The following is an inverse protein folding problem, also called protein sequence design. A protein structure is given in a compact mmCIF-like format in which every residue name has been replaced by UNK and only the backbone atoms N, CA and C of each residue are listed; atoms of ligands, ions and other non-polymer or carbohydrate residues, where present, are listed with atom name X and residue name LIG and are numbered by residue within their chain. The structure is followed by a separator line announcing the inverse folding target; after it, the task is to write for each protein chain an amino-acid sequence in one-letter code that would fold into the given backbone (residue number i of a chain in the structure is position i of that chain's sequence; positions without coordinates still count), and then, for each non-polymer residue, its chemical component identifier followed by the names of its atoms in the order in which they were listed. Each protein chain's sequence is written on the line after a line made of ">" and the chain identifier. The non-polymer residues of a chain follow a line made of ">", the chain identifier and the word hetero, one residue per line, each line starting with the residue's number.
data_IF_845717913801
#
_entry.id   IF_845717913801
#
_cell.length_a   1.000
_cell.length_b   1.000
_cell.length_c   1.000
_cell.angle_alpha   90.00
_cell.angle_beta   90.00
_cell.angle_gamma   90.00
#
_symmetry.space_group_name_H-M   'P 1'
#
loop_
_entity.id
_entity.type
_entity.pdbx_description
1 polymer ?
#
# COMPACT_ATOMS: atom_id res chain seq x y z
N UNK A 1 -8.75 2.47 -3.56
CA UNK A 1 -9.21 3.41 -4.35
C UNK A 1 -8.01 4.21 -5.29
N UNK A 2 -8.53 4.60 -6.67
CA UNK A 2 -7.23 5.38 -6.88
C UNK A 2 -7.82 6.21 -7.92
N UNK A 3 -8.87 7.16 -7.89
CA UNK A 3 -9.70 7.86 -8.73
C UNK A 3 -10.93 8.58 -7.72
N UNK A 4 -11.17 9.73 -8.55
CA UNK A 4 -12.34 10.46 -7.54
C UNK A 4 -13.31 9.66 -7.86
N UNK A 5 -13.67 9.23 -8.58
CA UNK A 5 -15.23 8.36 -8.94
C UNK A 5 -15.43 7.68 -8.07
N UNK A 6 -14.28 6.60 -7.84
CA UNK A 6 -14.54 5.09 -6.75
C UNK A 6 -14.28 5.67 -4.88
N UNK A 7 -13.51 6.79 -5.42
CA UNK A 7 -13.61 7.43 -4.06
C UNK A 7 -14.69 8.31 -3.02
N UNK A 8 -15.27 8.93 -4.17
CA UNK A 8 -16.98 8.99 -3.98
C UNK A 8 -18.27 8.82 -3.85
N UNK A 9 -18.18 7.47 -4.54
CA UNK A 9 -18.37 6.16 -4.53
C UNK A 9 -18.51 5.60 -3.31
N UNK A 10 -17.15 4.89 -2.35
CA UNK A 10 -17.19 4.79 -0.70
C UNK A 10 -17.64 5.76 0.15
N UNK A 11 -17.30 7.10 0.10
CA UNK A 11 -17.99 7.85 0.85
C UNK A 11 -19.44 7.65 0.44
N UNK A 12 -19.81 7.53 -0.64
CA UNK A 12 -21.81 7.55 -0.83
C UNK A 12 -22.29 6.18 -0.25
N UNK A 13 -21.25 5.42 -0.05
CA UNK A 13 -22.20 4.11 1.05
C UNK A 13 -21.64 4.28 2.23
N UNK A 14 -21.25 5.43 2.83
CA UNK A 14 -21.08 5.10 4.54
C UNK A 14 -19.17 5.30 4.87
N UNK A 15 -18.30 4.90 3.80
CA UNK A 15 -17.05 5.01 3.94
C UNK A 15 -16.34 6.85 5.29
N UNK A 16 -16.20 6.32 6.28
CA UNK A 16 -15.42 7.88 6.75
C UNK A 16 -13.89 8.20 6.47
N UNK A 17 -13.57 7.24 5.32
CA UNK A 17 -11.91 7.86 5.40
C UNK A 17 -11.81 6.98 4.47
N UNK A 18 -11.15 7.58 2.82
CA UNK A 18 -10.80 6.60 1.80
C UNK A 18 -9.01 5.91 1.97
N UNK A 19 -8.77 4.55 1.30
CA UNK A 19 -7.50 4.55 1.45
C UNK A 19 -7.36 4.35 -0.20
N UNK A 20 -6.20 5.48 -0.67
CA UNK A 20 -5.43 5.46 -2.10
C UNK A 20 -4.67 5.19 -2.27
N UNK A 21 -4.75 4.40 -3.28
CA UNK A 21 -3.47 3.87 -3.90
C UNK A 21 -3.88 1.99 -4.16
N UNK A 22 -3.76 1.92 -5.85
CA UNK A 22 -3.68 0.74 -6.92
C UNK A 22 -2.19 0.08 -7.35
N UNK A 23 -1.53 -0.93 -6.98
CA UNK A 23 -0.35 -0.72 -7.86
C UNK A 23 0.57 0.28 -7.36
N UNK A 24 1.20 1.12 -6.50
CA UNK A 24 1.98 1.77 -5.69
C UNK A 24 2.48 0.83 -5.22
N UNK A 25 2.73 -0.22 -4.41
CA UNK A 25 3.23 -0.73 -3.04
C UNK A 25 4.74 -1.33 -3.68
N UNK A 26 6.00 -1.39 -2.64
CA UNK A 26 7.47 -1.70 -3.15
C UNK A 26 7.02 -2.91 -3.78
N UNK A 27 6.08 -3.93 -2.93
CA UNK A 27 6.18 -5.49 -3.27
C UNK A 27 5.03 -5.91 -4.12
N UNK A 28 4.09 -5.10 -4.44
CA UNK A 28 2.80 -5.22 -5.30
C UNK A 28 3.44 -5.10 -7.16
N UNK A 29 2.82 -6.23 -7.73
CA UNK A 29 2.98 -6.39 -8.93
C UNK A 29 1.61 -6.52 -9.84
N UNK A 30 0.58 -5.59 -9.32
CA UNK A 30 -0.24 -5.55 -9.71
C UNK A 30 -0.55 -5.05 -11.10
N UNK A 31 0.26 -3.54 -11.44
CA UNK A 31 0.60 -3.12 -12.67
C UNK A 31 1.18 -3.96 -13.30
N UNK A 32 2.40 -4.78 -13.36
CA UNK A 32 3.00 -5.80 -14.08
C UNK A 32 1.90 -6.99 -14.40
N UNK A 33 1.01 -7.26 -13.88
CA UNK A 33 0.19 -8.22 -13.91
C UNK A 33 -1.02 -8.24 -14.99
N UNK A 34 -1.64 -6.89 -14.31
CA UNK A 34 -3.07 -6.53 -14.86
C UNK A 34 -2.81 -5.68 -16.41
N UNK A 35 -1.97 -4.52 -15.70
CA UNK A 35 -1.68 -3.32 -16.53
C UNK A 35 -2.72 -2.32 -15.67
N UNK A 36 -3.75 -2.39 -14.70
CA UNK A 36 -3.89 -1.09 -13.50
C UNK A 36 -3.07 -0.48 -12.45
N UNK A 37 -3.65 0.76 -12.68
CA UNK A 37 -2.50 1.13 -11.75
C UNK A 37 -2.91 2.70 -12.04
N UNK A 38 -2.59 3.63 -11.13
CA UNK A 38 -2.75 5.06 -11.31
C UNK A 38 -1.45 5.59 -10.43
N UNK A 39 -0.16 6.68 -10.99
CA UNK A 39 0.95 6.96 -10.60
C UNK A 39 0.04 7.44 -8.99
N UNK A 40 1.09 7.29 -7.87
CA UNK A 40 0.23 7.67 -6.47
C UNK A 40 -0.20 9.53 -6.29
N UNK A 41 1.20 9.89 -6.70
CA UNK A 41 0.49 11.26 -6.16
C UNK A 41 -0.70 11.60 -7.45
N UNK A 42 -0.59 11.67 -8.46
CA UNK A 42 -2.22 11.89 -9.11
C UNK A 42 -2.92 11.21 -8.61
N UNK A 43 -3.11 9.99 -8.31
CA UNK A 43 -4.19 9.10 -7.03
C UNK A 43 -5.01 10.19 -5.86
N UNK A 44 -3.66 10.47 -5.15
CA UNK A 44 -3.35 11.33 -4.12
C UNK A 44 -4.81 12.41 -4.29
N UNK A 45 -4.16 13.36 -5.37
CA UNK A 45 -4.80 14.79 -5.79
C UNK A 45 -6.70 14.46 -6.31
N UNK A 46 -6.51 13.40 -7.42
CA UNK A 46 -7.88 12.48 -7.79
C UNK A 46 -8.66 12.83 -6.49
N UNK A 47 -8.28 12.01 -5.36
CA UNK A 47 -8.88 11.44 -4.60
C UNK A 47 -9.34 12.11 -3.19
N UNK A 48 -8.14 13.45 -3.20
CA UNK A 48 -8.15 14.39 -2.31
C UNK A 48 -9.86 15.22 -2.31
N UNK A 49 -10.18 15.32 -3.39
CA UNK A 49 -11.25 16.25 -4.25
C UNK A 49 -12.85 15.79 -2.79
N UNK A 50 -12.58 14.39 -2.46
CA UNK A 50 -13.72 14.04 -1.71
C UNK A 50 -13.99 14.61 -0.22
N UNK A 51 -14.94 15.02 0.59
CA UNK A 51 -15.49 15.20 1.43
C UNK A 51 -14.69 14.45 2.97
N UNK A 52 -13.77 13.84 2.72
CA UNK A 52 -13.63 12.80 3.77
C UNK A 52 -12.45 12.77 3.76
N UNK A 53 -11.62 11.82 4.61
CA UNK A 53 -9.91 12.08 4.79
C UNK A 53 -9.62 11.23 3.84
N UNK A 54 -8.60 11.12 3.38
CA UNK A 54 -8.00 9.99 2.48
C UNK A 54 -6.60 9.46 3.01
N UNK A 55 -6.38 8.18 2.90
CA UNK A 55 -4.99 7.68 3.64
C UNK A 55 -4.14 7.22 2.33
N UNK A 56 -2.97 7.90 2.09
CA UNK A 56 -2.07 7.66 0.85
C UNK A 56 -1.54 6.60 1.61
N UNK A 57 -1.49 5.33 0.42
CA UNK A 57 -1.23 3.52 0.84
C UNK A 57 0.00 3.65 -0.45
N UNK A 58 0.53 3.05 -0.27
CA UNK A 58 1.45 2.33 -0.98
C UNK A 58 2.98 4.10 -1.61
N UNK A 59 3.59 3.20 -1.90
CA UNK A 59 4.48 4.10 -3.01
C UNK A 59 5.43 4.82 -2.09
N UNK A 60 5.18 5.66 -0.46
CA UNK A 60 6.42 5.87 0.22
C UNK A 60 7.81 5.40 0.65
N UNK A 61 8.63 5.66 0.02
CA UNK A 61 10.31 5.03 0.40
C UNK A 61 10.80 5.89 1.34
N UNK A 62 10.96 7.38 1.57
CA UNK A 62 11.08 8.79 2.01
C UNK A 62 10.25 9.43 2.94
N UNK A 63 10.21 9.46 3.71
CA UNK A 63 10.15 10.96 4.50
C UNK A 63 9.47 12.11 3.77
N UNK A 64 10.06 12.58 2.59
CA UNK A 64 10.31 13.07 1.63
C UNK A 64 8.96 12.79 1.01
N UNK A 65 8.62 11.85 0.64
CA UNK A 65 7.46 11.17 -0.43
C UNK A 65 6.24 11.59 0.63
N UNK A 66 6.26 10.93 2.00
CA UNK A 66 5.24 11.22 3.02
C UNK A 66 4.84 12.55 3.15
N UNK A 67 5.43 13.76 2.72
CA UNK A 67 5.34 15.13 3.12
C UNK A 67 4.60 15.61 1.60
N UNK A 68 5.23 15.13 0.50
CA UNK A 68 4.73 15.10 -0.78
C UNK A 68 3.22 14.62 -0.94
N UNK A 69 2.88 13.51 -0.13
CA UNK A 69 1.62 12.74 -0.22
C UNK A 69 0.28 13.74 1.06
N UNK A 70 0.86 14.34 1.78
CA UNK A 70 0.00 15.07 2.91
C UNK A 70 0.07 16.35 2.01
N UNK A 71 1.01 17.08 1.18
CA UNK A 71 0.76 18.39 0.45
C UNK A 71 -0.30 18.10 -0.65
N UNK A 72 -0.20 16.98 -1.33
CA UNK A 72 -1.19 16.35 -2.28
C UNK A 72 -2.57 16.29 -1.96
N UNK A 73 -2.81 16.45 -0.51
CA UNK A 73 -3.85 16.46 0.14
C UNK A 73 -4.46 15.02 0.79
N UNK A 74 -3.82 14.39 1.17
CA UNK A 74 -3.68 13.09 2.58
C UNK A 74 -3.64 13.76 3.52
N UNK A 75 -4.95 13.14 4.94
CA UNK A 75 -4.74 13.33 5.83
C UNK A 75 -3.36 12.30 6.35
N UNK A 76 -3.71 11.60 5.93
CA UNK A 76 -2.48 10.33 6.65
C UNK A 76 -2.06 9.36 5.83
N UNK A 77 -0.87 9.01 5.68
CA UNK A 77 0.04 8.10 5.33
C UNK A 77 0.24 6.94 5.70
N UNK A 78 0.21 5.84 5.21
CA UNK A 78 0.19 4.26 5.54
C UNK A 78 1.48 3.57 4.96
N UNK A 79 2.29 3.06 6.13
CA UNK A 79 3.50 2.43 5.89
C UNK A 79 3.42 1.57 5.69
N UNK A 80 4.19 0.91 4.48
CA UNK A 80 5.09 -1.00 4.52
C UNK A 80 6.31 -1.03 4.25
N UNK A 81 6.65 -0.82 3.14
CA UNK A 81 8.50 -1.30 3.19
C UNK A 81 9.03 -0.33 4.30
N UNK A 82 8.81 1.15 4.58
CA UNK A 82 9.79 1.82 5.71
C UNK A 82 9.94 1.30 6.64
N UNK A 83 8.75 0.57 7.41
CA UNK A 83 8.64 -0.08 8.43
C UNK A 83 8.74 -1.54 8.20
N UNK A 84 8.85 -2.25 7.39
CA UNK A 84 9.39 -3.62 6.79
C UNK A 84 11.12 -3.68 7.53
N UNK A 85 11.14 -5.24 8.31
CA UNK A 85 12.41 -5.20 9.01
C UNK A 85 13.23 -4.48 9.86
N UNK A 86 12.23 -3.65 10.88
CA UNK A 86 12.35 -3.43 12.18
C UNK A 86 11.95 -4.31 13.09
N UNK A 87 12.26 -4.16 14.41
CA UNK A 87 12.63 -5.37 15.72
C UNK A 87 11.22 -6.29 15.69
N UNK A 88 9.71 -5.09 15.46
CA UNK A 88 8.55 -4.36 15.83
C UNK A 88 7.77 -5.42 15.04
N UNK A 89 8.19 -5.57 13.65
CA UNK A 89 8.03 -5.95 12.20
C UNK A 89 7.47 -7.32 12.13
N UNK A 90 6.87 -8.22 12.24
CA UNK A 90 6.26 -9.47 11.77
C UNK A 90 6.83 -9.93 10.35
N UNK A 91 7.68 -10.87 10.65
CA UNK A 91 8.22 -11.96 9.51
C UNK A 91 9.15 -12.73 9.57
N UNK A 92 9.26 -13.91 9.32
CA UNK A 92 10.26 -14.99 9.00
C UNK A 92 11.47 -14.69 8.37
N UNK A 93 12.67 -14.06 9.52
CA UNK A 93 13.88 -13.84 8.66
C UNK A 93 14.22 -12.86 7.85
N UNK A 94 13.51 -11.70 8.46
CA UNK A 94 13.37 -10.35 7.85
C UNK A 94 13.24 -10.03 6.03
N UNK A 95 11.77 -10.93 5.95
CA UNK A 95 11.19 -11.18 4.81
C UNK A 95 9.84 -10.11 4.65
N UNK A 96 10.06 -9.26 3.77
CA UNK A 96 8.99 -8.48 3.60
C UNK A 96 7.86 -8.99 2.29
N UNK A 97 6.42 -9.30 2.37
CA UNK A 97 5.80 -9.73 1.38
C UNK A 97 4.89 -8.87 1.27
N UNK A 98 4.15 -8.89 -0.23
CA UNK A 98 2.87 -8.50 -0.63
C UNK A 98 1.73 -8.92 -0.14
N UNK A 99 0.62 -9.28 0.16
CA UNK A 99 -0.42 -9.85 0.61
C UNK A 99 -1.17 -10.42 -0.72
N UNK A 100 -1.12 -9.75 -1.86
CA UNK A 100 -1.31 -10.90 -3.07
C UNK A 100 0.07 -11.69 -3.74
N UNK A 101 0.93 -11.86 -2.90
CA UNK A 101 1.47 -13.13 -2.97
C UNK A 101 1.45 -13.99 -2.83
N UNK A 102 2.01 -15.35 -3.83
CA UNK A 102 1.82 -16.97 -3.78
C UNK A 102 2.30 -17.12 -2.46
N UNK A 103 3.31 -16.85 -1.32
CA UNK A 103 3.33 -17.47 -0.06
C UNK A 103 2.65 -16.88 0.79
N UNK A 104 2.15 -15.56 0.53
CA UNK A 104 1.00 -14.66 1.40
C UNK A 104 -0.44 -15.48 1.71
N UNK A 105 -1.09 -15.73 0.14
CA UNK A 105 -1.83 -16.31 -0.11
C UNK A 105 -2.07 -17.83 0.62
N UNK A 106 -0.90 -18.42 0.08
CA UNK A 106 -0.97 -19.66 1.01
C UNK A 106 -0.86 -19.96 2.16
N UNK A 107 0.17 -18.66 3.05
CA UNK A 107 -0.16 -18.84 4.36
C UNK A 107 -1.47 -18.61 4.89
N UNK A 108 -2.26 -17.74 4.52
CA UNK A 108 -3.77 -17.57 4.79
C UNK A 108 -4.88 -18.07 4.71
N UNK A 109 -4.74 -18.60 3.31
CA UNK A 109 -6.03 -19.56 2.78
C UNK A 109 -5.89 -21.05 2.88
N UNK A 110 -4.64 -21.69 3.31
CA UNK A 110 -4.22 -23.08 3.23
C UNK A 110 -4.02 -23.66 1.87
N UNK A 111 -4.53 -23.07 0.65
CA UNK A 111 -4.41 -23.58 -0.31
C UNK A 111 -4.29 -22.63 -1.81
N UNK A 112 -3.55 -22.85 -2.62
CA UNK A 112 -3.52 -21.50 -3.80
C UNK A 112 -4.41 -22.04 -4.77
N UNK A 113 -5.08 -21.50 -5.12
CA UNK A 113 -5.86 -21.50 -6.32
C UNK A 113 -4.97 -20.64 -7.76
N UNK A 114 -4.98 -22.15 -8.60
CA UNK A 114 -3.99 -21.56 -9.87
C UNK A 114 -4.79 -20.50 -10.63
N UNK A 115 -5.91 -20.23 -10.59
CA UNK A 115 -6.69 -19.21 -11.69
C UNK A 115 -6.86 -17.83 -10.94
N UNK A 116 -5.75 -17.52 -9.73
CA UNK A 116 -5.84 -16.49 -9.44
C UNK A 116 -4.25 -16.00 -9.53
N UNK A 117 -3.56 -15.54 -10.52
CA UNK A 117 -2.69 -14.55 -10.93
C UNK A 117 -2.09 -13.79 -9.50
N UNK A 118 -1.08 -14.14 -9.16
CA UNK A 118 -0.04 -13.40 -7.91
C UNK A 118 0.38 -11.97 -8.53
N UNK A 119 -0.44 -11.11 -7.54
CA UNK A 119 -0.38 -9.70 -7.63
C UNK A 119 0.80 -8.83 -6.69
N UNK A 120 1.58 -9.82 -5.96
CA UNK A 120 2.54 -9.56 -5.13
C UNK A 120 3.84 -10.16 -5.36
N UNK A 121 5.30 -9.97 -4.51
CA UNK A 121 6.27 -10.45 -4.49
C UNK A 121 6.61 -10.61 -3.04
N UNK A 122 7.86 -11.59 -2.46
CA UNK A 122 8.39 -11.38 -1.72
C UNK A 122 9.61 -11.39 -1.71
N UNK A 123 10.37 -10.16 -0.89
CA UNK A 123 11.08 -10.00 -1.06
C UNK A 123 12.38 -9.97 0.46
N UNK A 124 13.76 -10.11 0.27
CA UNK A 124 14.50 -10.09 1.93
C UNK A 124 14.38 -8.52 1.97
N UNK A 125 14.35 -8.22 3.15
CA UNK A 125 14.46 -6.97 3.71
C UNK A 125 15.96 -6.84 4.87
N UNK A 126 16.55 -5.98 4.98
CA UNK A 126 17.82 -5.38 5.99
C UNK A 126 17.24 -5.44 7.23
N UNK A 127 17.29 -5.76 8.22
CA UNK A 127 17.31 -5.41 9.52
C UNK A 127 17.65 -4.18 9.77
N UNK A 128 16.84 -3.15 10.16
CA UNK A 128 16.66 -1.96 10.82
C UNK A 128 16.69 -1.11 12.26
N UNK A 129 16.70 -2.37 12.98
CA UNK A 129 16.72 -2.05 14.57
C UNK A 129 15.13 -2.23 14.81
N UNK A 130 14.91 -1.51 16.01
CA UNK A 130 13.93 -1.11 16.53
C UNK A 130 12.95 0.58 15.73
N UNK A 131 11.69 0.20 15.48
CA UNK A 131 11.13 1.36 14.94
C UNK A 131 10.87 2.43 15.49
N UNK A 132 11.70 2.82 16.58
CA UNK A 132 11.56 4.04 17.17
C UNK A 132 13.48 4.85 16.39
N UNK A 133 14.11 4.08 15.46
CA UNK A 133 14.66 4.63 14.39
C UNK A 133 14.24 5.30 13.40
N UNK A 134 13.22 4.76 12.88
CA UNK A 134 12.18 5.06 11.82
C UNK A 134 11.72 6.06 11.90
N UNK A 135 10.71 6.22 12.38
CA UNK A 135 9.64 7.13 13.49
C UNK A 135 10.62 8.25 14.28
#
# INVERSE_FOLDING_TARGET
>A
MCTYAGADYLVSVGADAVKVGIGAGSVCTTRQVTGFGVPQFTAIMECARIDKPIIADGGIRTSGDAVKALAAGATMVMLGGMLAGTDEACGYLGTYRGMASTEARKDYFGETSEERAAEGISISVKPKGPVARVI
#
